data_IF_766201520596
#
_entry.id   IF_766201520596
#
_cell.length_a   1.000
_cell.length_b   1.000
_cell.length_c   1.000
_cell.angle_alpha   90.00
_cell.angle_beta   90.00
_cell.angle_gamma   90.00
#
_symmetry.space_group_name_H-M   'P 1'
#
loop_
_entity.id
_entity.type
_entity.pdbx_description
1 polymer ?
#
# COMPACT_ATOMS: atom_id res chain seq x y z
N UNK A 1 10.74 -28.75 7.48
CA UNK A 1 10.00 -27.90 6.68
C UNK A 1 10.14 -28.80 4.87
N UNK A 2 10.03 -30.00 4.36
CA UNK A 2 9.54 -30.49 2.92
C UNK A 2 8.16 -31.20 3.00
N UNK A 3 7.01 -30.44 2.15
CA UNK A 3 5.58 -30.65 2.38
C UNK A 3 4.82 -32.27 1.84
N UNK A 4 6.06 -33.04 1.84
CA UNK A 4 6.36 -34.75 1.28
C UNK A 4 5.93 -35.84 2.39
N UNK A 5 5.12 -36.36 1.91
CA UNK A 5 4.89 -37.30 2.58
C UNK A 5 5.82 -38.69 1.74
N UNK A 6 6.55 -39.58 2.70
CA UNK A 6 7.53 -40.80 1.93
C UNK A 6 6.70 -42.15 2.42
N UNK A 7 5.66 -42.59 1.08
CA UNK A 7 4.95 -44.10 0.91
C UNK A 7 6.13 -44.82 0.05
N UNK A 8 5.67 -46.10 -0.04
CA UNK A 8 6.14 -47.35 -0.27
C UNK A 8 6.15 -46.87 -1.81
N UNK A 9 5.63 -46.53 -2.45
CA UNK A 9 5.02 -45.73 -3.51
C UNK A 9 5.93 -44.65 -4.10
N UNK A 10 6.61 -44.41 -3.07
CA UNK A 10 7.79 -43.11 -3.31
C UNK A 10 7.46 -41.36 -2.67
N UNK A 11 8.19 -40.43 -2.60
CA UNK A 11 8.10 -39.24 -2.31
C UNK A 11 6.66 -38.98 -3.07
N UNK A 12 5.39 -38.75 -1.81
CA UNK A 12 4.55 -37.79 -2.82
C UNK A 12 3.72 -36.04 -2.30
N UNK A 13 3.50 -35.12 -2.86
CA UNK A 13 3.26 -34.07 -2.27
C UNK A 13 1.74 -34.57 -0.77
N UNK A 14 1.79 -33.94 0.21
CA UNK A 14 0.48 -34.17 0.86
C UNK A 14 -0.68 -32.71 0.20
N UNK A 15 -1.74 -34.31 -0.06
CA UNK A 15 -2.73 -33.14 -1.08
C UNK A 15 -3.82 -32.47 0.26
N UNK A 16 -3.77 -32.63 1.42
CA UNK A 16 -4.03 -31.38 2.07
C UNK A 16 -3.35 -29.94 2.42
N UNK A 17 -1.97 -30.07 2.43
CA UNK A 17 -1.25 -29.15 1.85
C UNK A 17 -1.65 -28.50 0.66
N UNK A 18 -1.37 -28.89 -0.52
CA UNK A 18 -2.07 -28.76 -1.64
C UNK A 18 -3.53 -28.11 -1.97
N UNK A 19 -4.38 -28.40 -1.32
CA UNK A 19 -5.77 -27.86 -0.94
C UNK A 19 -5.77 -27.03 -0.22
N UNK A 20 -4.90 -26.84 1.67
CA UNK A 20 -4.81 -25.73 1.78
C UNK A 20 -4.08 -24.41 1.19
N UNK A 21 -3.18 -25.03 0.51
CA UNK A 21 -2.64 -23.50 -0.25
C UNK A 21 -3.61 -23.58 -1.44
N UNK A 22 -3.90 -23.99 -1.87
CA UNK A 22 -5.16 -23.65 -2.87
C UNK A 22 -6.62 -23.13 -2.72
N UNK A 23 -6.97 -23.27 -1.80
CA UNK A 23 -8.13 -22.83 -1.06
C UNK A 23 -7.21 -21.58 0.08
N UNK A 24 -6.20 -20.97 0.59
CA UNK A 24 -5.88 -20.08 0.78
C UNK A 24 -6.08 -18.82 0.39
N UNK A 25 -6.82 -18.23 0.93
CA UNK A 25 -7.60 -17.10 1.10
C UNK A 25 -6.50 -16.10 0.44
N UNK A 26 -6.45 -15.56 -1.28
CA UNK A 26 -5.02 -14.20 -1.64
C UNK A 26 -5.84 -13.25 -0.50
N UNK A 27 -4.69 -12.84 0.27
CA UNK A 27 -5.05 -11.28 1.40
C UNK A 27 -5.09 -10.65 0.20
N UNK A 28 -6.38 -10.12 0.36
CA UNK A 28 -6.12 -8.83 -0.47
C UNK A 28 -5.49 -7.78 -0.31
N UNK A 29 -4.67 -7.46 0.77
CA UNK A 29 -3.77 -6.50 1.18
C UNK A 29 -2.76 -6.90 2.13
N UNK A 30 -1.71 -6.88 1.82
CA UNK A 30 -0.33 -7.39 3.40
C UNK A 30 -0.81 -6.83 4.24
N UNK A 31 -1.46 -5.48 4.19
CA UNK A 31 -1.21 -4.06 4.81
C UNK A 31 -2.18 -4.39 6.15
N UNK A 32 -3.45 -5.19 5.88
CA UNK A 32 -4.40 -5.30 6.64
C UNK A 32 -4.56 -6.73 7.05
N UNK A 33 -3.62 -7.55 6.98
CA UNK A 33 -4.00 -8.92 7.84
C UNK A 33 -3.18 -9.01 9.10
N UNK A 34 -3.74 -8.88 10.07
CA UNK A 34 -3.73 -9.34 11.69
C UNK A 34 -3.12 -10.82 11.87
N UNK A 35 -2.65 -11.25 12.06
CA UNK A 35 -2.84 -12.40 13.09
C UNK A 35 -3.24 -12.28 14.30
N UNK A 36 -3.97 -13.30 14.33
CA UNK A 36 -4.45 -13.44 16.14
C UNK A 36 -4.98 -14.69 16.27
N UNK A 37 -4.36 -14.71 17.60
CA UNK A 37 -4.53 -16.44 18.04
C UNK A 37 -5.47 -16.54 18.23
N UNK A 38 -6.05 -17.61 18.21
CA UNK A 38 -7.21 -18.24 18.06
C UNK A 38 -7.34 -19.27 19.39
N UNK A 39 -8.20 -19.93 20.36
CA UNK A 39 -8.30 -21.00 21.53
C UNK A 39 -7.92 -21.81 20.77
N UNK A 40 -6.77 -22.67 21.43
CA UNK A 40 -6.24 -23.97 20.82
C UNK A 40 -4.88 -24.06 20.13
N UNK A 41 -4.42 -22.87 20.06
CA UNK A 41 -3.36 -22.67 19.28
C UNK A 41 -2.90 -22.56 17.60
N UNK A 42 -4.51 -22.45 17.50
CA UNK A 42 -4.75 -21.81 15.74
C UNK A 42 -4.56 -20.32 15.63
N UNK A 43 -3.99 -20.00 14.37
CA UNK A 43 -3.80 -18.57 13.95
C UNK A 43 -4.96 -18.39 12.91
N UNK A 44 -5.66 -17.51 13.67
CA UNK A 44 -6.50 -16.97 12.63
C UNK A 44 -5.93 -15.67 11.51
N UNK A 45 -6.50 -15.71 10.55
CA UNK A 45 -5.75 -14.36 9.55
C UNK A 45 -7.40 -13.19 10.30
N UNK A 46 -7.44 -12.45 10.26
CA UNK A 46 -8.42 -11.61 10.49
C UNK A 46 -8.11 -9.90 9.48
N UNK A 47 -9.22 -9.89 8.81
CA UNK A 47 -9.52 -8.81 8.11
C UNK A 47 -9.93 -7.73 8.77
N UNK A 48 -10.10 -7.25 10.00
CA UNK A 48 -11.34 -6.99 10.84
C UNK A 48 -11.12 -5.20 10.77
N UNK A 49 -9.32 -4.57 10.54
CA UNK A 49 -9.31 -3.35 10.80
C UNK A 49 -9.99 -2.17 10.29
N UNK A 50 -10.57 -2.60 9.01
CA UNK A 50 -11.29 -2.01 8.23
C UNK A 50 -12.61 -0.72 9.52
N UNK A 51 -12.72 -1.27 10.48
CA UNK A 51 -14.33 -0.85 10.98
C UNK A 51 -13.53 0.19 12.14
N UNK A 52 -12.61 0.32 12.61
CA UNK A 52 -12.06 1.09 13.57
C UNK A 52 -11.57 2.30 13.43
N UNK A 53 -10.87 1.92 12.07
CA UNK A 53 -10.14 3.08 11.29
C UNK A 53 -10.83 4.30 10.30
N UNK A 54 -11.86 3.83 9.63
CA UNK A 54 -13.14 4.37 9.03
C UNK A 54 -14.01 5.16 10.21
N UNK A 55 -14.48 4.77 11.28
CA UNK A 55 -14.84 5.21 12.73
C UNK A 55 -13.73 6.92 12.99
N UNK A 56 -12.53 6.28 13.37
CA UNK A 56 -11.79 7.77 13.67
C UNK A 56 -11.65 9.17 12.36
N UNK A 57 -11.60 8.12 11.00
CA UNK A 57 -11.56 8.83 9.65
C UNK A 57 -12.91 9.67 9.54
N UNK A 58 -13.69 9.21 9.53
CA UNK A 58 -15.18 9.78 9.63
C UNK A 58 -15.23 11.35 10.70
N UNK A 59 -14.70 10.85 11.72
CA UNK A 59 -14.35 12.46 12.91
C UNK A 59 -13.42 13.18 11.84
N UNK A 60 -12.52 12.67 11.62
CA UNK A 60 -11.45 13.88 10.58
C UNK A 60 -12.26 14.29 10.11
N UNK A 61 -12.86 14.10 8.69
CA UNK A 61 -13.32 14.44 7.50
C UNK A 61 -13.64 16.10 7.46
N UNK A 62 -14.30 15.94 9.20
CA UNK A 62 -15.17 17.37 8.74
C UNK A 62 -14.49 18.53 9.31
N UNK A 63 -13.06 18.44 9.81
CA UNK A 63 -11.95 19.62 10.02
C UNK A 63 -10.96 19.82 8.90
N UNK A 64 -11.29 19.08 7.82
CA UNK A 64 -10.20 19.20 6.67
C UNK A 64 -10.85 20.51 5.52
N UNK A 65 -10.31 21.43 5.92
CA UNK A 65 -10.82 22.50 4.31
C UNK A 65 -10.87 21.75 3.42
N UNK A 66 -9.84 20.73 2.92
CA UNK A 66 -9.96 20.53 0.96
C UNK A 66 -11.60 19.40 1.30
N UNK A 67 -11.42 18.38 2.43
CA UNK A 67 -12.81 17.78 2.23
C UNK A 67 -13.51 18.19 2.67
N UNK A 68 -13.81 19.54 3.24
CA UNK A 68 -15.27 19.95 3.17
C UNK A 68 -15.72 20.69 1.98
N UNK A 69 -14.68 21.36 1.47
CA UNK A 69 -14.67 22.12 0.46
C UNK A 69 -15.49 20.94 -0.81
N UNK A 70 -14.84 20.00 -1.10
CA UNK A 70 -15.03 18.89 -2.13
C UNK A 70 -16.21 18.24 -1.66
N UNK A 71 -17.14 18.46 -0.18
CA UNK A 71 -18.58 17.88 0.36
C UNK A 71 -19.47 19.06 -0.33
N UNK A 72 -18.77 20.63 -0.37
CA UNK A 72 -19.68 21.23 -0.44
C UNK A 72 -19.81 21.42 -2.77
N UNK A 73 -18.82 20.88 -2.90
CA UNK A 73 -18.98 20.60 -4.64
C UNK A 73 -19.63 19.34 -5.11
N UNK A 74 -19.84 18.25 -4.04
CA UNK A 74 -20.45 17.40 -4.16
C UNK A 74 -22.38 17.51 -4.45
N UNK A 75 -22.29 18.24 -3.07
CA UNK A 75 -24.19 18.65 -2.95
C UNK A 75 -24.44 19.86 -4.49
N UNK A 76 -23.28 20.30 -4.99
CA UNK A 76 -23.49 20.95 -6.10
C UNK A 76 -23.23 20.60 -7.42
N UNK A 77 -22.97 18.89 -7.34
CA UNK A 77 -23.37 18.09 -8.70
C UNK A 77 -21.68 18.24 -9.67
N UNK A 78 -21.33 19.09 -9.02
CA UNK A 78 -19.56 20.06 -9.65
C UNK A 78 -18.67 18.19 -9.56
N UNK A 79 -19.26 17.56 -8.90
CA UNK A 79 -17.80 16.57 -8.54
C UNK A 79 -18.27 14.81 -8.78
N UNK A 80 -18.63 14.19 -9.95
CA UNK A 80 -19.35 12.78 -9.83
C UNK A 80 -18.46 12.14 -9.48
N UNK A 81 -16.70 12.08 -9.36
CA UNK A 81 -16.07 10.97 -9.03
C UNK A 81 -16.31 11.30 -7.52
N UNK A 82 -16.26 11.67 -7.00
CA UNK A 82 -17.28 11.61 -5.21
C UNK A 82 -18.13 11.39 -4.52
N UNK A 83 -18.33 10.81 -3.75
CA UNK A 83 -19.68 10.42 -3.01
C UNK A 83 -19.28 10.47 -1.62
N UNK A 84 -20.36 10.80 -1.24
CA UNK A 84 -20.76 10.70 0.31
C UNK A 84 -21.45 9.38 0.66
N UNK A 85 -20.97 8.54 1.04
CA UNK A 85 -21.57 7.51 1.57
C UNK A 85 -22.45 7.72 2.59
N UNK A 86 -23.70 6.65 2.93
CA UNK A 86 -24.97 6.55 3.88
C UNK A 86 -24.22 6.64 5.20
N UNK A 87 -22.97 6.16 5.42
CA UNK A 87 -22.33 6.66 6.46
C UNK A 87 -21.49 7.79 7.19
N UNK A 88 -22.06 8.44 6.05
CA UNK A 88 -21.04 10.20 6.18
C UNK A 88 -19.66 10.21 5.77
N UNK A 89 -19.08 9.00 5.30
CA UNK A 89 -17.73 9.03 4.72
C UNK A 89 -17.75 9.60 3.31
N UNK A 90 -16.40 10.54 3.34
CA UNK A 90 -16.48 10.30 1.46
C UNK A 90 -15.50 9.62 1.23
N UNK A 91 -15.90 8.97 -0.05
CA UNK A 91 -15.00 8.32 -1.15
C UNK A 91 -14.87 8.82 -2.31
N UNK A 92 -13.84 8.79 -2.81
CA UNK A 92 -13.20 8.71 -4.56
C UNK A 92 -13.46 7.52 -5.17
N UNK A 93 -13.95 7.10 -5.99
CA UNK A 93 -14.39 6.12 -6.87
C UNK A 93 -14.69 5.31 -6.06
N UNK A 94 -15.03 4.89 -4.78
CA UNK A 94 -15.48 3.80 -4.38
C UNK A 94 -14.22 3.68 -2.95
N UNK A 95 -12.76 4.52 -3.14
CA UNK A 95 -11.86 4.66 -2.43
C UNK A 95 -12.20 5.29 -1.11
N UNK A 96 -11.57 5.09 0.52
CA UNK A 96 -11.72 6.02 1.19
C UNK A 96 -10.84 7.64 1.18
N UNK A 97 -11.43 8.44 1.16
CA UNK A 97 -10.54 10.09 1.32
C UNK A 97 -10.25 9.74 2.85
N UNK A 98 -8.75 10.21 2.75
CA UNK A 98 -8.05 10.38 3.62
C UNK A 98 -7.56 11.48 4.27
N UNK A 99 -8.08 12.63 5.19
CA UNK A 99 -8.05 13.47 6.22
C UNK A 99 -6.50 13.78 6.02
N UNK A 100 -6.02 15.26 5.74
CA UNK A 100 -4.45 15.93 6.34
C UNK A 100 -4.80 15.96 7.81
N UNK A 101 -6.10 15.94 8.33
CA UNK A 101 -6.18 16.57 9.51
C UNK A 101 -5.83 15.11 10.48
N UNK A 102 -4.65 15.16 11.63
CA UNK A 102 -3.82 13.82 12.15
C UNK A 102 -3.17 13.51 11.70
N UNK A 103 -2.50 12.28 12.09
CA UNK A 103 -1.43 11.46 11.96
C UNK A 103 -1.93 10.23 11.00
N UNK A 104 -3.17 9.99 10.46
CA UNK A 104 -3.85 8.94 10.22
C UNK A 104 -3.10 8.87 8.63
N UNK A 105 -2.80 9.60 7.82
CA UNK A 105 -1.84 9.35 6.87
C UNK A 105 -0.24 8.95 6.51
N UNK A 106 0.04 9.45 7.57
CA UNK A 106 1.79 8.90 8.11
C UNK A 106 1.49 7.87 8.53
N UNK A 107 0.61 6.89 9.72
CA UNK A 107 0.00 5.56 10.36
C UNK A 107 0.15 4.66 8.55
N UNK A 108 -0.81 5.36 7.81
CA UNK A 108 -1.16 4.11 6.71
C UNK A 108 0.52 4.21 6.17
N UNK A 109 1.41 5.03 5.92
CA UNK A 109 2.12 5.12 4.97
C UNK A 109 3.45 4.01 5.93
N UNK A 110 3.20 4.35 7.05
CA UNK A 110 3.96 3.82 7.93
C UNK A 110 4.16 2.41 7.93
N UNK A 111 2.80 1.86 8.10
CA UNK A 111 2.49 0.19 8.09
C UNK A 111 2.19 -0.12 6.80
N UNK A 112 2.34 0.46 5.61
CA UNK A 112 2.33 0.01 4.38
C UNK A 112 4.01 -0.23 3.95
N UNK A 113 4.86 0.60 4.55
CA UNK A 113 6.53 0.52 4.26
C UNK A 113 7.48 -0.30 5.53
N UNK A 114 6.30 -0.27 6.39
CA UNK A 114 7.47 -0.91 7.58
C UNK A 114 6.49 -2.77 8.19
N UNK A 115 5.63 -2.69 7.06
CA UNK A 115 4.93 -4.29 7.34
C UNK A 115 6.06 -5.60 7.32
N UNK A 116 5.87 -5.96 7.91
CA UNK A 116 7.11 -7.57 8.39
C UNK A 116 7.03 -8.00 6.91
N UNK A 117 5.95 -8.16 6.33
CA UNK A 117 6.14 -8.98 4.80
C UNK A 117 6.21 -7.56 3.62
N UNK A 118 6.65 -6.62 3.87
CA UNK A 118 7.30 -5.52 2.98
C UNK A 118 7.95 -5.34 3.00
N UNK A 119 9.46 -6.26 2.21
CA UNK A 119 10.82 -5.99 1.58
C UNK A 119 10.54 -4.36 1.51
N UNK A 120 10.85 -3.30 2.01
CA UNK A 120 10.96 -2.11 1.78
C UNK A 120 10.56 -1.43 0.25
N UNK A 121 9.26 -1.49 0.36
CA UNK A 121 8.86 -1.18 -1.22
C UNK A 121 8.78 -0.23 -1.37
N UNK A 122 9.49 -0.14 -3.11
CA UNK A 122 9.40 1.08 -3.47
C UNK A 122 8.05 2.08 -3.80
N UNK A 123 8.72 3.31 -3.31
CA UNK A 123 7.51 4.20 -3.91
C UNK A 123 6.09 3.61 -4.67
N UNK A 124 6.83 3.26 -6.06
CA UNK A 124 5.88 2.99 -7.01
C UNK A 124 4.91 1.86 -6.37
N UNK A 125 5.11 0.88 -5.49
CA UNK A 125 4.80 -0.50 -5.95
C UNK A 125 3.51 0.69 -4.12
N UNK A 126 4.08 0.77 -3.27
CA UNK A 126 3.33 1.09 -2.51
C UNK A 126 2.08 1.97 -2.74
N UNK A 127 2.77 3.04 -3.58
CA UNK A 127 1.50 3.64 -4.39
C UNK A 127 0.05 2.89 -5.19
N UNK A 128 0.81 1.35 -5.59
CA UNK A 128 -0.12 0.77 -6.62
C UNK A 128 -1.42 -0.21 -5.52
N UNK A 129 -0.79 -0.71 -4.31
CA UNK A 129 -1.68 -1.07 -2.99
C UNK A 129 -2.11 -0.24 -2.55
N UNK A 130 -1.60 1.05 -1.58
CA UNK A 130 -2.77 1.73 -1.27
C UNK A 130 -3.68 2.47 -2.28
N UNK A 131 -3.32 2.92 -3.24
CA UNK A 131 -4.23 3.84 -3.96
C UNK A 131 -5.96 2.63 -4.40
N UNK A 132 -5.89 1.68 -4.16
CA UNK A 132 -6.71 0.45 -4.21
C UNK A 132 -8.05 0.76 -3.39
N UNK A 133 -7.47 1.52 -1.81
CA UNK A 133 -8.57 1.46 -0.65
C UNK A 133 -8.53 2.94 -0.63
N UNK A 134 -7.34 3.81 -0.26
CA UNK A 134 -6.93 5.48 -0.07
C UNK A 134 -6.98 5.91 -1.25
N UNK A 135 -7.58 7.29 -1.00
CA UNK A 135 -7.32 8.39 -1.46
C UNK A 135 -7.07 9.53 -1.07
N UNK A 136 -5.89 10.71 -1.48
CA UNK A 136 -5.80 11.93 -0.96
C UNK A 136 -5.10 12.89 -1.80
N UNK A 137 -5.12 13.69 -1.78
CA UNK A 137 -4.64 15.08 -2.58
C UNK A 137 -2.55 14.93 -2.27
N UNK A 138 -2.33 15.02 -3.28
CA UNK A 138 -0.77 14.69 -3.13
C UNK A 138 -0.48 13.33 -2.85
N UNK A 139 -0.66 11.96 -2.41
CA UNK A 139 -0.64 10.82 -2.09
C UNK A 139 0.81 10.39 -2.86
N UNK A 140 0.77 10.58 -3.68
CA UNK A 140 2.28 10.09 -4.52
C UNK A 140 3.48 11.18 -4.06
N UNK A 141 3.15 12.21 -3.86
CA UNK A 141 4.47 13.06 -3.22
C UNK A 141 4.53 12.65 -1.94
N UNK A 142 4.08 12.51 -1.02
CA UNK A 142 3.66 11.94 0.41
C UNK A 142 4.31 10.58 0.45
N UNK A 143 4.06 9.52 -0.62
CA UNK A 143 4.96 8.29 -0.40
C UNK A 143 6.40 8.96 -1.27
N UNK A 144 6.41 9.56 -2.13
CA UNK A 144 7.46 9.64 -2.64
C UNK A 144 8.57 10.08 -1.15
N UNK A 145 8.37 11.31 -0.49
CA UNK A 145 8.53 11.60 0.66
C UNK A 145 9.13 10.82 2.22
N UNK A 146 8.35 10.30 2.10
CA UNK A 146 8.45 9.12 3.43
C UNK A 146 9.42 7.55 2.60
N UNK A 147 9.26 7.17 1.42
CA UNK A 147 10.27 6.63 0.87
C UNK A 147 12.01 7.19 1.28
N UNK A 148 12.22 8.40 0.91
CA UNK A 148 12.99 9.37 0.56
C UNK A 148 13.53 9.66 1.82
N UNK A 149 12.96 9.73 2.83
CA UNK A 149 13.26 9.82 4.73
C UNK A 149 13.92 8.44 4.88
N UNK A 150 13.73 7.19 4.18
CA UNK A 150 14.06 5.84 4.97
C UNK A 150 15.30 5.47 5.00
N UNK A 151 16.50 5.38 5.81
CA UNK A 151 17.71 5.10 5.71
C UNK A 151 18.37 3.92 4.72
N UNK A 152 17.19 2.53 5.37
CA UNK A 152 17.17 1.05 4.07
C UNK A 152 17.08 1.60 2.68
N UNK A 153 15.69 2.00 2.58
CA UNK A 153 15.52 2.29 1.01
C UNK A 153 16.69 3.70 0.51
N UNK A 154 18.10 4.47 0.97
CA UNK A 154 18.29 5.35 0.83
C UNK A 154 20.03 4.10 0.49
N UNK A 155 19.70 3.57 1.48
CA UNK A 155 21.20 2.60 0.87
C UNK A 155 20.99 1.30 0.03
N UNK A 156 20.24 0.88 -0.42
CA UNK A 156 19.43 0.41 -1.36
C UNK A 156 19.87 0.44 -2.97
N UNK A 157 19.26 1.90 -2.99
CA UNK A 157 19.02 2.53 -4.15
C UNK A 157 20.92 2.63 -4.42
N UNK A 158 21.27 1.66 -5.15
CA UNK A 158 22.47 1.69 -6.30
C UNK A 158 21.89 2.48 -7.47
N UNK A 159 22.85 3.76 -7.30
CA UNK A 159 23.27 4.97 -8.31
C UNK A 159 22.94 3.50 -9.86
N UNK A 160 21.97 4.07 -10.43
CA UNK A 160 21.75 3.10 -11.68
C UNK A 160 21.77 4.10 -12.89
N UNK A 161 22.89 4.93 -13.02
CA UNK A 161 22.94 6.13 -13.60
C UNK A 161 24.52 5.20 -14.34
N UNK A 162 24.46 5.25 -15.22
CA UNK A 162 25.25 5.17 -16.38
C UNK A 162 27.24 5.70 -15.44
N UNK A 163 28.40 5.63 -14.66
CA UNK A 163 28.89 6.34 -14.82
C UNK A 163 29.63 7.24 -15.86
N UNK A 164 29.18 8.81 -15.96
CA UNK A 164 29.42 9.59 -17.22
C UNK A 164 30.84 9.15 -17.66
N UNK A 165 30.74 8.56 -18.88
CA UNK A 165 32.09 8.56 -19.40
C UNK A 165 32.93 9.26 -20.13
N UNK A 166 34.10 9.06 -19.42
CA UNK A 166 35.65 10.40 -19.85
C UNK A 166 34.54 11.40 -21.15
N UNK A 167 34.58 12.26 -20.76
CA UNK A 167 34.80 13.45 -22.13
C UNK A 167 35.46 12.91 -23.23
N UNK A 168 35.43 12.20 -24.09
CA UNK A 168 36.33 12.26 -25.54
C UNK A 168 35.97 13.96 -25.96
N UNK A 169 36.84 14.67 -26.73
CA UNK A 169 37.41 15.80 -27.30
C UNK A 169 37.15 15.11 -28.46
N UNK A 170 35.90 15.57 -29.32
CA UNK A 170 35.46 15.56 -30.50
C UNK A 170 36.67 16.26 -31.45
N UNK A 171 37.67 16.14 -31.94
CA UNK A 171 38.37 16.74 -32.42
C UNK A 171 37.29 17.46 -33.90
N UNK A 172 37.31 19.06 -34.17
CA UNK A 172 36.52 19.65 -34.81
C UNK A 172 37.37 19.42 -36.46
N UNK A 173 36.11 19.26 -37.55
CA UNK A 173 37.01 18.92 -38.82
C UNK A 173 37.37 20.46 -39.02
N UNK A 174 38.80 20.32 -39.55
CA UNK A 174 38.92 21.52 -40.39
C UNK A 174 38.84 20.82 -41.78
N UNK A 175 37.56 21.93 -42.09
CA UNK A 175 36.99 22.09 -43.66
C UNK A 175 38.27 22.59 -44.59
N UNK A 176 38.61 21.93 -45.60
CA UNK A 176 39.89 22.32 -46.62
C UNK A 176 39.23 23.14 -48.22
#
# INVERSE_FOLDING_TARGET
FLGHVITGDGIKVDGQKIEAVMTWPRPLNPIEVRLVDAEGGRILVQNTAKSSFVTEEKERQHEDPELIKLRESILQQRQPLFELTGDGVLRYQGRLCVSIVGELRAKILLEAHYSRYAVHPEATKMYRELRQIYWWNGMKRDIAEMVAQCPNCQQVKAEHQRPGGLTQYIELPLWK
#
